data_IF_779648345868
#
_entry.id   IF_779648345868
#
_cell.length_a   1.000
_cell.length_b   1.000
_cell.length_c   1.000
_cell.angle_alpha   90.00
_cell.angle_beta   90.00
_cell.angle_gamma   90.00
#
_symmetry.space_group_name_H-M   'P 1'
#
loop_
_entity.id
_entity.type
_entity.pdbx_description
1 polymer ?
#
# COMPACT_ATOMS: atom_id res chain seq x y z
N UNK A 1 -5.78 16.29 -17.57
CA UNK A 1 -5.88 15.28 -18.12
C UNK A 1 -5.85 14.27 -17.34
N UNK A 2 -6.77 13.23 -17.11
CA UNK A 2 -6.66 12.19 -15.97
C UNK A 2 -5.81 11.59 -15.95
N UNK A 3 -5.75 11.04 -14.03
CA UNK A 3 -3.94 10.50 -14.17
C UNK A 3 -4.73 9.19 -14.21
N UNK A 4 -3.73 8.08 -14.66
CA UNK A 4 -4.20 7.08 -15.35
C UNK A 4 -2.98 6.66 -13.58
N UNK A 5 -3.45 5.10 -12.92
CA UNK A 5 -2.98 4.41 -11.82
C UNK A 5 -2.86 3.10 -12.21
N UNK A 6 -1.60 2.92 -12.34
CA UNK A 6 -1.02 0.94 -12.72
C UNK A 6 -0.65 0.29 -11.21
N UNK A 7 -0.71 -1.15 -11.32
CA UNK A 7 0.05 -1.75 -10.72
C UNK A 7 0.98 -1.64 -10.36
N UNK A 8 1.93 -1.33 -9.05
CA UNK A 8 3.58 -1.24 -9.10
C UNK A 8 4.25 -0.77 -9.16
N UNK A 9 2.78 1.08 -9.55
CA UNK A 9 3.47 2.35 -9.14
C UNK A 9 3.06 2.41 -7.66
N UNK A 10 3.78 3.54 -7.10
CA UNK A 10 4.17 4.38 -5.92
C UNK A 10 3.89 5.72 -5.92
N UNK A 11 2.48 6.03 -4.82
CA UNK A 11 2.08 7.44 -5.15
C UNK A 11 1.93 7.80 -3.81
N UNK A 12 2.45 8.84 -3.46
CA UNK A 12 1.71 9.63 -2.27
C UNK A 12 0.55 9.52 -1.50
N UNK A 13 -0.07 9.31 -0.97
CA UNK A 13 -1.52 8.81 -0.40
C UNK A 13 -1.98 9.61 0.95
N UNK A 14 -3.10 10.41 1.12
CA UNK A 14 -3.06 10.62 2.18
C UNK A 14 -3.60 9.54 2.54
N UNK A 15 -3.60 9.47 3.96
CA UNK A 15 -4.52 8.45 5.06
C UNK A 15 -5.51 8.74 6.11
N UNK A 16 -5.25 10.17 6.22
CA UNK A 16 -6.35 10.95 6.69
C UNK A 16 -7.91 11.48 6.85
N UNK A 17 -8.42 10.95 7.37
CA UNK A 17 -8.49 10.80 9.12
C UNK A 17 -8.49 8.99 9.07
N UNK A 18 -7.62 8.68 9.94
CA UNK A 18 -7.41 7.07 10.62
C UNK A 18 -8.33 6.51 11.68
N UNK A 19 -8.55 5.25 11.64
CA UNK A 19 -9.36 5.14 13.29
C UNK A 19 -8.62 3.50 13.74
N UNK A 20 -7.74 4.04 15.20
CA UNK A 20 -7.58 2.85 16.21
C UNK A 20 -5.77 3.10 15.60
N UNK A 21 -5.23 1.92 15.08
CA UNK A 21 -3.78 2.23 14.53
C UNK A 21 -3.52 2.11 13.70
N UNK A 22 -4.16 2.68 12.87
CA UNK A 22 -4.38 2.91 11.50
C UNK A 22 -3.04 4.36 11.07
N UNK A 23 -2.43 4.01 10.02
CA UNK A 23 -1.54 5.17 9.91
C UNK A 23 -2.04 6.47 9.61
N UNK A 24 -1.90 7.54 10.25
CA UNK A 24 -2.91 8.85 10.19
C UNK A 24 -1.85 9.66 9.65
N UNK A 25 -1.08 9.28 8.33
CA UNK A 25 0.11 10.76 7.73
C UNK A 25 -0.48 10.51 6.45
N UNK A 26 0.43 11.22 5.58
CA UNK A 26 0.64 11.39 4.29
C UNK A 26 1.87 10.25 3.86
N UNK A 27 1.84 9.30 3.30
CA UNK A 27 2.93 8.28 3.37
C UNK A 27 3.11 7.77 1.54
N UNK A 28 4.26 7.32 1.38
CA UNK A 28 4.38 6.66 0.14
C UNK A 28 3.47 5.32 0.59
N UNK A 29 2.55 4.60 -1.30
CA UNK A 29 1.37 3.89 -1.21
C UNK A 29 1.95 2.78 -2.63
N UNK A 30 1.97 1.80 -2.85
CA UNK A 30 2.26 0.74 -4.10
C UNK A 30 0.47 0.63 -3.91
N UNK A 31 0.02 0.71 -5.50
CA UNK A 31 -0.53 0.43 -6.21
C UNK A 31 -0.69 -1.04 -6.23
N UNK A 32 -1.52 -2.01 -5.59
CA UNK A 32 -1.83 -3.24 -5.52
C UNK A 32 -2.50 -4.26 -6.29
N UNK A 33 -3.85 -3.29 -6.76
CA UNK A 33 -4.99 -3.47 -7.25
C UNK A 33 -4.68 -3.82 -8.94
N UNK A 34 -4.95 -4.82 -10.09
CA UNK A 34 -4.73 -4.86 -11.30
C UNK A 34 -4.83 -3.54 -12.11
N UNK A 35 -4.69 -2.92 -12.92
CA UNK A 35 -4.95 -2.26 -14.06
C UNK A 35 -6.27 -2.00 -14.72
N UNK A 36 -6.65 -3.53 -15.29
CA UNK A 36 -8.13 -3.46 -15.28
C UNK A 36 -9.34 -2.68 -14.57
N UNK A 37 -8.93 -3.19 -13.10
CA UNK A 37 -10.05 -2.18 -12.26
C UNK A 37 -9.36 -0.92 -11.80
N UNK A 38 -7.93 -0.32 -12.02
CA UNK A 38 -7.64 0.71 -11.82
C UNK A 38 -8.37 2.00 -12.78
N UNK A 39 -8.41 1.31 -13.77
CA UNK A 39 -8.85 2.40 -14.77
C UNK A 39 -9.94 2.43 -15.53
N UNK A 40 -10.82 1.04 -14.52
CA UNK A 40 -12.24 1.01 -14.57
C UNK A 40 -13.52 1.48 -13.83
N UNK A 41 -12.54 1.60 -12.33
CA UNK A 41 -13.16 2.25 -11.23
C UNK A 41 -12.47 3.87 -10.56
N UNK A 42 -13.19 4.19 -9.71
CA UNK A 42 -12.39 5.33 -9.27
C UNK A 42 -11.65 4.94 -7.66
N UNK A 43 -11.60 3.56 -7.08
CA UNK A 43 -10.60 2.88 -5.88
C UNK A 43 -10.13 2.25 -6.59
N UNK A 44 -8.68 2.00 -5.84
CA UNK A 44 -7.62 2.00 -6.08
C UNK A 44 -6.89 0.78 -5.18
N UNK A 45 -6.84 -0.04 -4.84
CA UNK A 45 -6.23 -0.60 -3.20
C UNK A 45 -4.80 -1.03 -3.43
N UNK A 46 -4.31 -0.34 -2.37
CA UNK A 46 -2.79 0.49 -1.55
C UNK A 46 -2.07 -0.11 -0.70
N UNK A 47 -1.17 -0.73 -0.60
CA UNK A 47 -0.29 -0.92 0.80
C UNK A 47 0.61 0.21 1.00
N UNK A 48 0.53 0.99 2.21
CA UNK A 48 1.97 1.90 2.67
C UNK A 48 3.00 1.29 2.90
N UNK A 49 3.58 2.17 2.52
CA UNK A 49 5.22 1.80 2.99
C UNK A 49 5.53 2.02 4.23
N UNK A 50 6.23 1.56 4.98
CA UNK A 50 7.13 2.29 6.53
C UNK A 50 8.69 2.21 5.95
N UNK A 51 9.30 3.45 6.78
CA UNK A 51 10.57 3.58 6.54
C UNK A 51 11.18 2.89 7.71
N UNK A 52 10.65 2.67 8.60
CA UNK A 52 11.15 1.06 9.60
C UNK A 52 11.14 0.29 8.90
N UNK A 53 12.09 -0.87 8.23
CA UNK A 53 12.30 -2.09 8.51
C UNK A 53 12.01 -2.69 9.27
N UNK A 54 11.57 -3.70 9.96
CA UNK A 54 11.75 -5.00 10.71
C UNK A 54 12.34 -5.72 10.30
N UNK A 55 13.71 -6.18 10.28
CA UNK A 55 14.49 -7.33 10.67
C UNK A 55 13.82 -8.65 11.25
N UNK A 56 12.86 -8.49 11.01
CA UNK A 56 12.24 -10.09 11.47
C UNK A 56 12.72 -11.11 11.04
N UNK A 57 13.38 -12.28 11.54
CA UNK A 57 13.77 -13.18 10.43
C UNK A 57 12.64 -14.09 10.34
N UNK A 58 12.74 -14.79 9.11
CA UNK A 58 11.20 -15.24 9.11
C UNK A 58 11.18 -16.49 9.93
N UNK A 59 9.88 -16.89 10.43
CA UNK A 59 9.54 -17.68 11.95
C UNK A 59 10.17 -19.08 10.88
N UNK A 60 11.46 -19.46 11.97
CA UNK A 60 11.91 -20.55 11.29
C UNK A 60 11.10 -21.36 11.62
N UNK A 61 11.43 -22.39 10.19
CA UNK A 61 10.67 -23.77 9.99
C UNK A 61 11.79 -24.50 11.14
N UNK A 62 10.61 -24.58 12.28
CA UNK A 62 10.51 -25.73 13.44
C UNK A 62 10.46 -27.18 12.50
N UNK A 63 11.42 -27.51 12.19
CA UNK A 63 11.49 -29.12 12.49
C UNK A 63 11.90 -30.28 13.58
N UNK A 64 11.19 -30.62 14.25
CA UNK A 64 10.67 -31.76 15.14
C UNK A 64 9.75 -30.70 16.59
#
# INVERSE_FOLDING_TARGET
MAMVVNRFEVYLVNLDPAVGSEIQKTRPALIISPDEINHNIRTVVTAPMTTRGRNDPEPGIQSE
#
